data_IF_536410496993
#
_entry.id   IF_536410496993
#
_cell.length_a   1.000
_cell.length_b   1.000
_cell.length_c   1.000
_cell.angle_alpha   90.00
_cell.angle_beta   90.00
_cell.angle_gamma   90.00
#
_symmetry.space_group_name_H-M   'P 1'
#
loop_
_entity.id
_entity.type
_entity.pdbx_description
1 polymer ?
#
# COMPACT_ATOMS: atom_id res chain seq x y z
N UNK A 1 -6.51 34.41 6.91
CA UNK A 1 -6.88 32.82 6.39
C UNK A 1 -6.99 31.56 7.19
N UNK A 2 -6.40 31.55 8.54
CA UNK A 2 -7.17 30.48 9.30
C UNK A 2 -8.24 30.73 9.87
N UNK A 3 -8.32 31.52 10.36
CA UNK A 3 -9.65 31.71 11.07
C UNK A 3 -11.21 31.16 10.55
N UNK A 4 -11.10 30.97 9.16
CA UNK A 4 -12.52 29.94 8.75
C UNK A 4 -12.15 28.75 9.29
N UNK A 5 -10.97 28.14 9.72
CA UNK A 5 -10.64 26.73 9.92
C UNK A 5 -11.60 26.55 11.50
N UNK A 6 -11.15 27.35 12.22
CA UNK A 6 -12.01 27.31 13.72
C UNK A 6 -13.18 27.02 13.65
N UNK A 7 -13.64 28.25 13.17
CA UNK A 7 -15.22 28.65 12.70
C UNK A 7 -16.11 27.35 12.14
N UNK A 8 -15.95 26.52 11.73
CA UNK A 8 -16.59 25.39 10.91
C UNK A 8 -16.25 24.56 11.52
N UNK A 9 -15.40 24.33 13.05
CA UNK A 9 -15.05 23.05 13.55
C UNK A 9 -15.81 23.18 15.00
N UNK A 10 -16.24 24.50 15.38
CA UNK A 10 -17.00 25.04 16.17
C UNK A 10 -18.44 24.58 15.68
N UNK A 11 -19.31 25.27 14.59
CA UNK A 11 -20.49 24.99 13.95
C UNK A 11 -20.58 23.53 14.17
N UNK A 12 -19.30 22.74 14.29
CA UNK A 12 -19.88 21.06 14.41
C UNK A 12 -20.27 20.56 15.71
N UNK A 13 -20.22 21.60 16.65
CA UNK A 13 -20.23 21.12 18.27
C UNK A 13 -21.27 21.54 18.66
N UNK A 14 -21.54 22.61 18.04
CA UNK A 14 -23.47 23.28 18.89
C UNK A 14 -24.74 22.96 18.14
N UNK A 15 -25.31 21.75 18.65
CA UNK A 15 -26.16 20.83 18.32
C UNK A 15 -27.45 21.73 19.50
N UNK A 16 -28.81 21.87 18.37
CA UNK A 16 -29.64 22.64 19.86
C UNK A 16 -30.66 21.25 20.64
N UNK A 17 -30.71 21.26 21.88
CA UNK A 17 -31.64 20.10 22.29
C UNK A 17 -32.91 20.34 22.46
N UNK A 18 -33.90 20.02 21.39
CA UNK A 18 -35.20 19.37 21.70
C UNK A 18 -35.39 18.27 20.23
N UNK A 19 -36.15 17.39 20.93
CA UNK A 19 -37.08 15.78 20.46
C UNK A 19 -38.32 16.87 19.62
N UNK A 20 -37.94 16.45 18.19
CA UNK A 20 -39.33 16.01 17.65
C UNK A 20 -38.53 15.31 16.49
N UNK A 21 -37.39 15.95 16.16
CA UNK A 21 -36.75 15.99 14.61
C UNK A 21 -35.35 14.89 14.72
N UNK A 22 -35.31 13.99 15.29
CA UNK A 22 -33.63 13.42 15.65
C UNK A 22 -32.90 12.77 14.02
N UNK A 23 -34.09 11.90 13.25
CA UNK A 23 -33.87 11.64 11.95
C UNK A 23 -33.56 13.00 10.83
N UNK A 24 -33.87 14.09 10.60
CA UNK A 24 -33.89 14.95 9.88
C UNK A 24 -32.14 15.49 10.60
N UNK A 25 -32.10 15.57 11.88
CA UNK A 25 -30.82 16.32 12.23
C UNK A 25 -29.75 15.69 12.01
N UNK A 26 -30.09 13.99 12.34
CA UNK A 26 -28.98 13.15 11.94
C UNK A 26 -28.24 13.40 10.23
N UNK A 27 -29.68 13.64 9.07
CA UNK A 27 -29.48 13.67 8.20
C UNK A 27 -28.42 15.17 7.61
N UNK A 28 -28.91 16.52 7.98
CA UNK A 28 -28.35 17.28 7.78
C UNK A 28 -26.82 17.44 8.35
N UNK A 29 -26.75 16.40 9.24
CA UNK A 29 -24.99 16.08 10.07
C UNK A 29 -24.48 15.62 9.57
N UNK A 30 -24.86 14.73 8.78
CA UNK A 30 -23.83 13.77 7.97
C UNK A 30 -23.82 14.28 6.57
N UNK A 31 -25.20 15.25 6.34
CA UNK A 31 -24.90 16.56 4.84
C UNK A 31 -23.36 17.47 5.37
N UNK A 32 -23.52 17.86 6.34
CA UNK A 32 -23.16 18.78 6.76
C UNK A 32 -21.25 18.50 7.37
N UNK A 33 -20.86 17.04 7.65
CA UNK A 33 -19.35 16.15 7.34
C UNK A 33 -19.16 16.10 5.90
N UNK A 34 -19.84 15.54 5.14
CA UNK A 34 -19.82 15.33 3.88
C UNK A 34 -19.16 16.53 3.10
N UNK A 35 -19.53 17.80 3.18
CA UNK A 35 -19.71 18.98 2.43
C UNK A 35 -18.05 19.43 3.50
N UNK A 36 -17.97 19.37 4.27
CA UNK A 36 -16.95 19.68 5.45
C UNK A 36 -15.48 19.24 4.96
N UNK A 37 -15.93 17.38 4.38
CA UNK A 37 -14.71 16.76 4.22
C UNK A 37 -14.39 17.01 2.54
N UNK A 38 -14.99 17.17 1.93
CA UNK A 38 -14.56 17.56 0.36
C UNK A 38 -14.37 19.44 0.56
N UNK A 39 -15.01 20.27 0.82
CA UNK A 39 -14.34 21.04 1.13
C UNK A 39 -12.52 21.31 1.87
N UNK A 40 -12.45 20.73 2.83
CA UNK A 40 -10.72 20.02 3.23
C UNK A 40 -10.37 19.51 2.22
N UNK A 41 -10.59 18.60 1.26
CA UNK A 41 -9.79 18.47 0.25
C UNK A 41 -9.66 19.27 -0.87
N UNK A 42 -10.46 19.70 -1.18
CA UNK A 42 -10.42 20.87 -2.36
C UNK A 42 -9.36 21.73 -1.98
N UNK A 43 -9.39 22.37 -1.01
CA UNK A 43 -8.85 23.27 -0.02
C UNK A 43 -7.07 23.11 -0.38
N UNK A 44 -7.11 21.84 -0.11
CA UNK A 44 -5.81 20.75 0.42
C UNK A 44 -4.98 20.84 -1.65
N UNK A 45 -5.93 20.20 -2.37
CA UNK A 45 -5.05 20.44 -3.79
C UNK A 45 -4.93 21.63 -4.23
N UNK A 46 -5.82 22.87 -3.58
CA UNK A 46 -5.70 24.28 -3.93
C UNK A 46 -3.90 24.58 -3.57
N UNK A 47 -4.02 24.48 -2.00
CA UNK A 47 -3.19 24.78 -1.32
C UNK A 47 -1.62 24.25 -2.03
N UNK A 48 -1.62 22.85 -2.55
CA UNK A 48 -0.61 21.85 -2.68
C UNK A 48 -0.57 22.37 -4.16
N UNK A 49 -1.07 23.04 -4.85
CA UNK A 49 -1.23 23.17 -6.77
C UNK A 49 -0.89 21.59 -7.04
N UNK A 50 -1.83 20.48 -6.36
CA UNK A 50 -1.80 18.94 -7.20
C UNK A 50 -3.04 19.44 -7.83
N UNK A 51 -2.80 18.91 -9.49
CA UNK A 51 -4.26 18.66 -10.39
C UNK A 51 -5.09 17.25 -10.12
N UNK A 52 -5.87 17.19 -9.66
CA UNK A 52 -6.62 15.93 -9.39
C UNK A 52 -6.52 14.53 -10.28
N UNK A 53 -6.17 15.38 -11.53
CA UNK A 53 -5.93 13.99 -12.75
C UNK A 53 -5.08 13.25 -12.91
N UNK A 54 -4.57 13.98 -11.83
CA UNK A 54 -3.15 12.43 -11.25
C UNK A 54 -3.40 11.87 -10.37
N UNK A 55 -4.23 11.52 -10.32
CA UNK A 55 -4.89 10.14 -9.27
C UNK A 55 -5.47 9.22 -10.67
N UNK A 56 -5.82 9.75 -11.67
CA UNK A 56 -5.72 9.08 -12.67
C UNK A 56 -4.47 8.26 -13.07
N UNK A 57 -4.10 7.27 -13.13
CA UNK A 57 -3.03 6.68 -13.43
C UNK A 57 -2.55 6.00 -15.28
N UNK A 58 -2.39 7.01 -15.75
CA UNK A 58 -1.99 6.84 -17.25
C UNK A 58 -1.05 6.05 -17.76
N UNK A 59 0.26 6.20 -17.22
CA UNK A 59 1.99 5.09 -17.09
C UNK A 59 2.10 5.17 -15.50
N UNK A 60 2.03 3.02 -15.51
CA UNK A 60 2.28 2.59 -14.22
C UNK A 60 3.97 2.66 -14.24
N UNK A 61 4.48 3.16 -13.27
CA UNK A 61 6.27 3.25 -13.22
C UNK A 61 6.23 1.67 -12.55
N UNK A 62 7.45 1.35 -13.22
CA UNK A 62 8.17 -0.02 -12.93
C UNK A 62 9.26 -0.01 -12.25
N UNK A 63 9.53 -0.90 -11.30
CA UNK A 63 10.42 -0.72 -9.85
C UNK A 63 11.93 -1.27 -10.85
N UNK A 64 12.95 -0.49 -10.58
CA UNK A 64 14.41 -1.37 -11.37
C UNK A 64 14.37 -2.53 -10.75
N UNK A 65 15.33 -3.01 -11.26
CA UNK A 65 15.45 -4.88 -11.36
C UNK A 65 16.04 -4.84 -9.81
N UNK A 66 16.92 -4.76 -9.32
CA UNK A 66 18.02 -4.56 -8.03
C UNK A 66 16.73 -4.73 -7.22
N UNK A 67 15.28 -4.32 -7.29
CA UNK A 67 14.14 -4.35 -5.92
C UNK A 67 13.43 -5.58 -6.35
N UNK A 68 13.25 -6.04 -7.50
CA UNK A 68 12.68 -6.90 -8.03
C UNK A 68 13.83 -8.27 -8.40
N UNK A 69 14.14 -8.74 -7.82
CA UNK A 69 15.22 -9.50 -8.00
C UNK A 69 14.78 -11.43 -8.34
N UNK A 70 15.08 -11.84 -9.69
CA UNK A 70 14.79 -13.30 -9.83
C UNK A 70 16.06 -13.77 -9.41
N UNK A 71 15.62 -14.66 -8.40
CA UNK A 71 16.84 -15.72 -8.11
C UNK A 71 16.91 -17.49 -8.72
N UNK A 72 17.91 -17.56 -8.80
CA UNK A 72 17.98 -18.88 -9.83
C UNK A 72 18.61 -20.05 -8.26
N UNK A 73 17.35 -21.00 -8.18
CA UNK A 73 17.75 -22.09 -6.84
C UNK A 73 18.06 -22.75 -7.65
N UNK A 74 18.81 -24.10 -6.80
CA UNK A 74 19.34 -25.28 -7.16
C UNK A 74 18.55 -25.77 -8.30
N UNK A 75 19.40 -27.09 -8.84
CA UNK A 75 18.71 -27.65 -9.95
C UNK A 75 17.72 -26.53 -10.93
N UNK A 76 17.52 -25.66 -11.18
CA UNK A 76 16.88 -24.99 -12.69
C UNK A 76 15.56 -23.93 -12.58
N UNK A 77 15.55 -24.46 -10.78
CA UNK A 77 13.93 -23.62 -10.50
C UNK A 77 14.55 -22.07 -10.10
N UNK A 78 13.53 -21.06 -10.93
CA UNK A 78 13.83 -19.61 -10.89
C UNK A 78 12.74 -19.46 -9.80
N UNK A 79 13.38 -18.35 -8.88
CA UNK A 79 12.64 -17.91 -8.07
C UNK A 79 12.00 -16.84 -8.15
N UNK A 80 11.16 -16.00 -8.42
CA UNK A 80 10.93 -14.41 -8.93
C UNK A 80 10.05 -13.77 -7.28
N UNK A 81 10.09 -12.46 -7.11
CA UNK A 81 9.19 -11.67 -6.36
C UNK A 81 7.90 -11.89 -6.63
N UNK A 82 6.99 -11.51 -5.57
CA UNK A 82 5.51 -11.54 -5.65
C UNK A 82 5.27 -10.81 -6.62
N UNK A 83 5.91 -9.36 -6.13
CA UNK A 83 5.74 -7.86 -7.62
C UNK A 83 5.86 -8.43 -8.96
N UNK A 84 7.25 -9.22 -9.31
CA UNK A 84 7.18 -9.61 -10.93
C UNK A 84 5.93 -10.29 -11.29
N UNK A 85 5.46 -11.11 -10.22
CA UNK A 85 4.09 -12.09 -10.83
C UNK A 85 3.13 -10.64 -11.40
N UNK A 86 2.88 -9.82 -10.48
CA UNK A 86 1.97 -8.75 -10.56
C UNK A 86 1.90 -7.88 -11.28
N UNK A 87 3.52 -7.50 -12.28
CA UNK A 87 3.52 -6.91 -13.10
C UNK A 87 3.11 -8.00 -14.90
N UNK A 88 3.51 -8.87 -14.21
CA UNK A 88 2.99 -9.74 -15.89
C UNK A 88 2.11 -9.94 -16.15
N UNK A 89 1.60 -10.10 -15.06
CA UNK A 89 -0.40 -9.85 -14.96
C UNK A 89 -0.69 -8.40 -15.58
N UNK A 90 -0.13 -6.89 -15.18
CA UNK A 90 -0.75 -6.34 -15.68
C UNK A 90 -0.30 -6.03 -17.08
N UNK A 91 0.86 -6.55 -17.25
CA UNK A 91 1.66 -6.59 -18.78
C UNK A 91 0.82 -7.40 -19.16
N UNK A 92 0.48 -8.65 -19.11
CA UNK A 92 -0.25 -9.22 -20.06
C UNK A 92 -2.05 -8.98 -20.34
N UNK A 93 -2.53 -8.39 -19.51
CA UNK A 93 -3.88 -7.96 -19.52
C UNK A 93 -3.77 -6.61 -20.75
N UNK A 94 -2.94 -6.04 -20.36
CA UNK A 94 -2.47 -4.41 -20.98
C UNK A 94 -2.54 -4.54 -22.70
N UNK A 95 -1.76 -5.77 -22.79
CA UNK A 95 -1.03 -6.42 -24.16
C UNK A 95 -2.29 -6.84 -25.22
N UNK A 96 -3.46 -7.84 -24.17
CA UNK A 96 -4.22 -8.35 -24.58
C UNK A 96 -5.17 -7.33 -25.26
N UNK A 97 -5.77 -6.24 -24.51
CA UNK A 97 -6.61 -5.14 -24.91
C UNK A 97 -6.15 -4.46 -25.82
N UNK A 98 -4.76 -4.11 -25.87
CA UNK A 98 -4.27 -3.72 -27.25
C UNK A 98 -4.33 -4.72 -28.31
N UNK A 99 -3.89 -5.75 -28.27
CA UNK A 99 -4.32 -6.80 -29.22
C UNK A 99 -6.02 -6.54 -29.80
N UNK A 100 -6.68 -7.08 -29.02
CA UNK A 100 -8.07 -6.79 -29.32
C UNK A 100 -8.67 -5.61 -30.40
N UNK A 101 -8.41 -4.51 -29.54
CA UNK A 101 -8.35 -3.36 -30.18
C UNK A 101 -7.70 -3.12 -31.50
N UNK A 102 -6.52 -3.44 -31.51
CA UNK A 102 -5.95 -3.26 -33.20
C UNK A 102 -6.23 -4.65 -33.93
N UNK A 103 -6.93 -6.07 -33.91
CA UNK A 103 -7.31 -6.70 -34.79
C UNK A 103 -8.96 -6.91 -35.14
N UNK A 104 -9.12 -6.19 -34.14
CA UNK A 104 -11.50 -6.05 -34.02
C UNK A 104 -11.64 -4.95 -34.29
N UNK A 105 -12.38 -4.62 -36.24
CA UNK A 105 -13.21 -3.62 -36.58
C UNK A 105 -14.31 -3.68 -35.86
N UNK A 106 -14.88 -4.86 -35.62
CA UNK A 106 -16.23 -5.26 -34.89
C UNK A 106 -16.13 -5.84 -33.55
N UNK A 107 -15.30 -5.39 -32.88
CA UNK A 107 -15.67 -5.82 -31.57
C UNK A 107 -16.69 -5.37 -30.40
N UNK A 108 -17.58 -5.97 -30.08
CA UNK A 108 -18.48 -5.44 -28.97
C UNK A 108 -17.86 -4.45 -28.43
N UNK A 109 -18.65 -3.52 -27.48
CA UNK A 109 -18.21 -2.41 -26.38
C UNK A 109 -18.08 -2.84 -25.39
N UNK A 110 -19.08 -3.88 -25.10
CA UNK A 110 -19.23 -5.07 -23.76
C UNK A 110 -18.10 -5.88 -23.34
N UNK A 111 -17.31 -6.24 -24.51
CA UNK A 111 -15.74 -6.73 -24.34
C UNK A 111 -14.69 -5.98 -24.42
N UNK A 112 -14.58 -4.65 -24.52
CA UNK A 112 -13.80 -4.49 -24.19
C UNK A 112 -13.96 -3.54 -22.85
N UNK A 113 -15.41 -2.93 -22.25
CA UNK A 113 -15.50 -2.49 -21.07
C UNK A 113 -14.96 -4.24 -20.00
N UNK A 114 -15.25 -4.92 -20.52
CA UNK A 114 -14.99 -5.86 -19.69
C UNK A 114 -13.50 -6.35 -19.56
N UNK A 115 -12.96 -6.38 -20.69
CA UNK A 115 -10.86 -6.59 -21.03
C UNK A 115 -10.41 -5.48 -19.92
N UNK A 116 -11.39 -3.68 -20.05
CA UNK A 116 -11.05 -2.52 -19.14
C UNK A 116 -10.75 -2.87 -17.56
N UNK A 117 -11.93 -3.65 -17.46
CA UNK A 117 -12.10 -4.04 -15.89
C UNK A 117 -11.11 -4.90 -15.33
N UNK A 118 -10.38 -5.97 -16.22
CA UNK A 118 -9.64 -6.98 -15.89
C UNK A 118 -8.09 -6.12 -15.79
N UNK A 119 -8.08 -5.29 -16.58
CA UNK A 119 -6.53 -4.41 -16.54
C UNK A 119 -6.40 -3.60 -15.23
N UNK A 120 -7.41 -3.01 -14.81
CA UNK A 120 -8.21 -2.08 -13.80
C UNK A 120 -7.69 -3.17 -12.45
N UNK A 121 -8.43 -4.18 -12.35
CA UNK A 121 -7.94 -5.38 -11.53
C UNK A 121 -7.16 -6.15 -11.20
N UNK A 122 -6.24 -5.58 -11.89
CA UNK A 122 -4.88 -6.28 -12.20
C UNK A 122 -3.82 -5.05 -11.65
N UNK A 123 -4.14 -3.94 -12.03
CA UNK A 123 -3.22 -2.60 -11.38
C UNK A 123 -3.99 -2.18 -9.94
N UNK A 124 -5.04 -2.74 -9.49
CA UNK A 124 -5.45 -2.97 -7.93
C UNK A 124 -4.73 -3.93 -7.54
N UNK A 125 -4.88 -4.93 -7.69
CA UNK A 125 -3.72 -6.18 -7.46
C UNK A 125 -2.85 -6.09 -7.09
N UNK A 126 -2.12 -5.09 -7.77
CA UNK A 126 -0.58 -4.64 -8.34
C UNK A 126 -0.44 -3.55 -6.67
N UNK A 127 -1.02 -3.05 -6.54
CA UNK A 127 -1.27 -1.86 -5.70
C UNK A 127 -1.28 -2.37 -4.17
N UNK A 128 -2.71 -2.75 -4.47
CA UNK A 128 -3.47 -3.00 -3.30
C UNK A 128 -4.09 -4.57 -3.01
N UNK A 129 -3.49 -5.81 -2.80
CA UNK A 129 -3.95 -6.82 -3.40
C UNK A 129 -5.04 -7.00 -2.67
N UNK A 130 -5.69 -6.27 -1.43
CA UNK A 130 -6.96 -6.35 -0.60
C UNK A 130 -8.08 -6.02 -0.92
N UNK A 131 -7.94 -4.77 -1.69
CA UNK A 131 -9.26 -3.91 -1.86
C UNK A 131 -10.32 -4.19 -1.70
N UNK A 132 -10.15 -5.20 -3.37
CA UNK A 132 -11.70 -6.09 -3.95
C UNK A 132 -12.16 -7.06 -3.07
N UNK A 133 -11.35 -7.48 -1.66
CA UNK A 133 -11.71 -8.44 -0.62
C UNK A 133 -11.27 -9.77 -0.98
N UNK A 134 -11.39 -10.14 -2.18
CA UNK A 134 -10.49 -11.84 -2.27
C UNK A 134 -8.99 -11.50 -2.74
N UNK A 135 -8.04 -11.60 -2.36
CA UNK A 135 -6.90 -12.00 -2.38
C UNK A 135 -6.37 -12.58 -3.36
N UNK A 136 -5.71 -12.16 -4.39
CA UNK A 136 -4.69 -13.05 -5.57
C UNK A 136 -3.60 -13.83 -4.79
N UNK A 137 -4.03 -15.41 -5.09
CA UNK A 137 -3.10 -16.52 -4.62
C UNK A 137 -2.46 -17.19 -5.88
N UNK A 138 -1.23 -17.17 -5.26
CA UNK A 138 0.01 -18.14 -6.34
C UNK A 138 -0.99 -19.53 -6.19
N UNK A 139 -0.73 -20.69 -6.57
CA UNK A 139 -0.73 -22.31 -6.81
C UNK A 139 -0.28 -22.99 -6.02
N UNK A 140 0.50 -22.28 -4.86
CA UNK A 140 0.56 -23.03 -3.40
C UNK A 140 -0.19 -22.24 -2.30
N UNK A 141 -1.33 -21.91 -2.96
CA UNK A 141 -2.72 -20.68 -2.31
C UNK A 141 -1.86 -20.03 -0.91
N UNK A 142 -0.80 -19.32 -1.74
CA UNK A 142 -0.05 -18.06 -0.96
C UNK A 142 -0.30 -17.03 -1.51
N UNK A 143 -0.72 -15.72 -0.45
CA UNK A 143 -1.14 -14.52 -1.09
C UNK A 143 0.16 -13.94 -1.83
N UNK A 144 -0.15 -13.13 -2.95
CA UNK A 144 0.71 -12.49 -3.64
C UNK A 144 1.10 -11.27 -2.73
N UNK A 145 2.18 -10.90 -1.98
CA UNK A 145 2.38 -9.12 -1.61
C UNK A 145 2.41 -8.12 -2.43
N UNK A 146 1.09 -7.50 -2.25
CA UNK A 146 1.44 -6.18 -3.19
C UNK A 146 2.23 -5.21 -2.64
N UNK A 147 1.88 -3.71 -3.49
CA UNK A 147 3.33 -2.91 -2.87
C UNK A 147 2.57 -2.05 -1.63
N UNK A 148 1.42 -2.03 -1.60
CA UNK A 148 1.39 -1.75 0.01
C UNK A 148 1.68 -2.66 1.03
N UNK A 149 1.43 -3.79 0.84
CA UNK A 149 2.24 -4.73 1.50
C UNK A 149 3.74 -4.60 1.78
N UNK A 150 4.24 -4.65 0.86
CA UNK A 150 6.17 -4.43 1.08
C UNK A 150 5.66 -3.26 1.89
N UNK A 151 5.07 -1.79 1.75
CA UNK A 151 5.83 -0.83 2.47
C UNK A 151 5.18 -1.21 4.39
N UNK A 152 4.00 -1.60 4.36
CA UNK A 152 3.11 -1.75 5.31
C UNK A 152 3.37 -2.82 6.40
N UNK A 153 2.76 -2.62 7.69
CA UNK A 153 2.85 -4.29 8.88
C UNK A 153 4.13 -4.39 9.06
N UNK A 154 3.87 -5.20 10.08
CA UNK A 154 5.31 -5.79 10.86
C UNK A 154 6.60 -6.62 10.14
N UNK A 155 6.62 -6.69 8.99
CA UNK A 155 7.69 -6.96 7.82
C UNK A 155 7.80 -5.84 6.63
N UNK A 156 7.17 -5.20 6.68
CA UNK A 156 7.13 -3.77 5.98
C UNK A 156 8.54 -3.39 6.02
N UNK A 157 8.63 -2.62 5.07
CA UNK A 157 9.82 -1.90 4.67
C UNK A 157 10.18 -1.23 5.70
N UNK A 158 9.49 -0.12 6.11
CA UNK A 158 9.74 0.63 7.07
C UNK A 158 9.78 0.30 9.07
N UNK A 159 9.44 -0.91 9.19
CA UNK A 159 9.80 -1.54 10.51
C UNK A 159 10.56 -2.26 10.75
N UNK A 160 10.86 -3.47 9.25
CA UNK A 160 11.63 -4.23 8.83
C UNK A 160 13.38 -3.84 8.43
N UNK A 161 13.21 -2.50 7.73
CA UNK A 161 14.39 -2.44 7.02
C UNK A 161 14.59 -0.61 8.20
N UNK A 162 13.76 0.02 8.37
CA UNK A 162 13.98 1.44 8.76
C UNK A 162 14.36 1.73 10.40
N UNK A 163 13.33 1.02 10.96
CA UNK A 163 13.48 1.06 12.43
C UNK A 163 14.33 0.31 13.24
N UNK A 164 14.65 -1.04 12.12
CA UNK A 164 15.71 -1.67 12.95
C UNK A 164 16.45 -2.52 11.95
N UNK A 165 18.06 -2.43 11.92
CA UNK A 165 18.83 -2.76 10.63
C UNK A 165 19.80 -3.65 11.64
N UNK A 166 19.95 -4.94 11.09
CA UNK A 166 21.49 -5.70 11.23
C UNK A 166 22.56 -4.46 11.49
N UNK A 167 23.61 -5.02 11.88
CA UNK A 167 24.75 -3.60 12.45
C UNK A 167 25.52 -5.53 12.46
N UNK A 168 26.68 -4.77 11.76
CA UNK A 168 28.10 -5.23 11.96
C UNK A 168 28.91 -5.26 13.18
N UNK A 169 30.07 -6.12 13.23
CA UNK A 169 30.30 -6.29 14.94
C UNK A 169 29.52 -6.40 15.81
N UNK A 170 28.69 -7.19 16.13
CA UNK A 170 27.67 -7.97 17.05
C UNK A 170 27.37 -9.14 17.19
N UNK A 171 27.20 -9.32 18.62
CA UNK A 171 27.46 -10.75 18.80
C UNK A 171 26.59 -11.19 20.00
N UNK A 172 25.71 -12.48 20.44
CA UNK A 172 25.35 -12.64 20.73
C UNK A 172 25.52 -14.01 21.63
N UNK A 173 25.99 -13.77 22.85
CA UNK A 173 25.69 -15.11 24.29
C UNK A 173 25.08 -15.28 25.16
N UNK A 174 25.15 -16.37 25.64
CA UNK A 174 24.28 -16.95 27.06
C UNK A 174 25.08 -15.94 28.13
N UNK A 175 24.50 -15.52 29.31
CA UNK A 175 24.96 -14.85 30.11
C UNK A 175 25.19 -15.65 31.33
N UNK A 176 26.80 -15.98 32.06
CA UNK A 176 26.95 -16.57 33.19
C UNK A 176 27.58 -15.59 34.33
N UNK A 177 26.90 -16.19 35.79
CA UNK A 177 27.53 -14.93 36.52
C UNK A 177 29.33 -15.60 37.11
N UNK A 178 29.66 -14.15 37.47
CA UNK A 178 31.08 -13.90 37.42
C UNK A 178 31.54 -13.47 38.63
N UNK A 179 31.20 -13.88 39.64
CA UNK A 179 31.53 -13.36 40.89
C UNK A 179 32.51 -12.97 41.04
N UNK A 180 33.81 -13.18 40.64
CA UNK A 180 35.25 -12.55 40.34
C UNK A 180 35.25 -10.90 39.42
N UNK A 181 33.94 -10.60 39.01
CA UNK A 181 34.08 -9.60 38.18
C UNK A 181 33.53 -7.66 38.97
N UNK A 182 34.23 -7.06 38.75
CA UNK A 182 34.16 -5.66 39.07
C UNK A 182 32.82 -5.41 38.63
N UNK A 183 31.82 -4.41 39.08
CA UNK A 183 30.73 -3.65 38.02
C UNK A 183 30.66 -3.36 36.87
N UNK A 184 32.37 -2.84 36.66
CA UNK A 184 32.90 -1.88 35.38
C UNK A 184 33.01 -3.16 34.21
N UNK A 185 32.93 -4.13 34.80
CA UNK A 185 33.57 -5.81 33.67
C UNK A 185 32.94 -6.32 33.27
N UNK A 186 33.03 -6.87 32.12
CA UNK A 186 32.42 -8.07 31.72
C UNK A 186 33.18 -9.46 31.59
N UNK A 187 33.00 -10.61 31.17
CA UNK A 187 34.06 -11.55 30.46
C UNK A 187 33.26 -11.81 28.94
N UNK A 188 33.94 -11.58 28.31
CA UNK A 188 34.11 -11.74 26.89
C UNK A 188 34.55 -13.26 26.31
N UNK A 189 33.74 -14.06 25.70
CA UNK A 189 33.97 -15.18 25.14
C UNK A 189 35.71 -15.10 23.81
N UNK A 190 36.22 -15.53 24.37
CA UNK A 190 37.72 -15.84 22.88
C UNK A 190 37.35 -17.53 22.60
N UNK A 191 36.93 -16.52 21.38
CA UNK A 191 36.85 -18.26 20.19
C UNK A 191 38.32 -18.36 19.92
N UNK A 192 39.05 -18.91 20.02
CA UNK A 192 40.48 -19.45 19.11
C UNK A 192 39.77 -19.98 17.83
N UNK A 193 39.98 -19.45 16.86
CA UNK A 193 39.62 -19.99 15.52
C UNK A 193 40.80 -20.91 15.15
#
# INVERSE_FOLDING_TARGET
MDYSLIEWKELGKEGSPDNENEWEDRKVGRRKNFLVQHIKLAKHFIRTNIEPEWMVLCLLPVLPPELRLIIQIDEGKLMSSDTNELYRRVIYRNNTLIDLLKTSRYTPGELVICQEKLVQAAVDTLLDNGIRGQPMRDGHNKVYKSFSDIIEGKEGRFRGTLLGKRVDYSGRSVIIVGPSLSLHRCGLIWAKG
#
